data_IF_403732782198
#
_entry.id   IF_403732782198
#
_cell.length_a   1.000
_cell.length_b   1.000
_cell.length_c   1.000
_cell.angle_alpha   90.00
_cell.angle_beta   90.00
_cell.angle_gamma   90.00
#
_symmetry.space_group_name_H-M   'P 1'
#
loop_
_entity.id
_entity.type
_entity.pdbx_description
1 polymer ?
#
# COMPACT_ATOMS: atom_id res chain seq x y z
N UNK A 1 15.49 29.07 -6.68
CA UNK A 1 14.54 28.05 -7.10
C UNK A 1 14.10 27.23 -5.82
N UNK A 2 14.98 27.51 -4.19
CA UNK A 2 15.16 26.32 -3.58
C UNK A 2 13.74 27.47 -2.56
N UNK A 3 14.62 28.75 -2.28
CA UNK A 3 13.10 29.70 -1.59
C UNK A 3 11.83 29.14 -1.87
N UNK A 4 11.51 29.39 -2.96
CA UNK A 4 10.29 29.66 -3.79
C UNK A 4 9.55 28.04 -3.44
N UNK A 5 10.33 27.14 -3.46
CA UNK A 5 9.67 25.91 -2.90
C UNK A 5 9.33 25.73 -1.85
N UNK A 6 10.17 26.38 -0.59
CA UNK A 6 10.01 26.41 0.76
C UNK A 6 9.30 27.12 1.18
N UNK A 7 8.28 28.22 0.13
CA UNK A 7 7.33 28.77 0.50
C UNK A 7 6.51 28.45 0.20
N UNK A 8 6.52 27.83 -1.14
CA UNK A 8 5.14 27.23 -1.26
C UNK A 8 4.82 25.59 -0.10
N UNK A 9 5.98 25.01 0.19
CA UNK A 9 6.02 23.58 1.10
C UNK A 9 5.26 24.68 2.49
N UNK A 10 5.82 25.47 2.85
CA UNK A 10 5.27 25.94 4.24
C UNK A 10 3.94 26.14 3.97
N UNK A 11 3.28 27.32 2.62
CA UNK A 11 2.03 27.32 2.66
C UNK A 11 0.90 25.86 2.76
N UNK A 12 1.27 24.50 1.71
CA UNK A 12 1.10 23.51 1.80
C UNK A 12 0.95 23.18 3.12
N UNK A 13 1.88 23.01 3.48
CA UNK A 13 1.70 22.44 5.14
C UNK A 13 0.74 23.23 6.34
N UNK A 14 0.44 24.44 5.83
CA UNK A 14 -0.43 25.09 6.60
C UNK A 14 -1.75 24.48 6.36
N UNK A 15 -2.28 24.75 4.82
CA UNK A 15 -3.32 24.34 4.58
C UNK A 15 -3.57 23.26 5.01
N UNK A 16 -2.87 21.91 4.78
CA UNK A 16 -2.96 20.86 5.52
C UNK A 16 -3.35 20.65 6.78
N UNK A 17 -2.73 21.40 8.13
CA UNK A 17 -3.35 21.46 9.35
C UNK A 17 -4.10 22.37 8.96
N UNK A 18 -5.03 23.01 8.71
CA UNK A 18 -6.29 23.42 8.34
C UNK A 18 -7.55 22.44 8.14
N UNK A 19 -6.80 21.78 6.95
CA UNK A 19 -7.90 20.59 6.43
C UNK A 19 -8.14 19.65 7.49
N UNK A 20 -6.64 19.17 8.32
CA UNK A 20 -6.58 18.04 9.48
C UNK A 20 -7.91 18.32 10.15
N UNK A 21 -8.12 19.99 11.12
CA UNK A 21 -8.65 20.17 11.48
C UNK A 21 -10.32 19.90 11.22
N UNK A 22 -10.32 19.98 10.17
CA UNK A 22 -12.09 19.61 10.00
C UNK A 22 -12.17 18.03 9.68
N UNK A 23 -10.88 17.41 8.95
CA UNK A 23 -11.28 15.63 9.13
C UNK A 23 -11.31 15.34 10.36
N UNK A 24 -10.58 15.70 11.97
CA UNK A 24 -11.11 15.69 13.29
C UNK A 24 -12.22 15.81 13.49
N UNK A 25 -13.18 16.52 13.27
CA UNK A 25 -14.30 16.83 13.30
C UNK A 25 -15.23 15.30 12.78
N UNK A 26 -15.20 14.30 11.17
CA UNK A 26 -15.57 13.55 10.42
C UNK A 26 -15.61 12.57 11.49
N UNK A 27 -14.29 12.38 12.28
CA UNK A 27 -13.83 10.50 13.45
C UNK A 27 -14.91 10.63 14.10
N UNK A 28 -15.97 11.27 14.81
CA UNK A 28 -17.04 10.67 15.29
C UNK A 28 -18.38 11.18 14.74
N UNK A 29 -18.48 11.29 13.06
CA UNK A 29 -19.93 11.12 12.73
C UNK A 29 -20.92 10.14 12.79
N UNK A 30 -21.89 9.97 12.51
CA UNK A 30 -22.33 8.66 12.35
C UNK A 30 -22.32 8.13 11.21
N UNK A 31 -22.50 6.78 10.76
CA UNK A 31 -22.72 6.18 9.48
C UNK A 31 -23.39 7.05 8.58
N UNK A 32 -24.40 7.39 8.76
CA UNK A 32 -25.33 8.10 8.17
C UNK A 32 -24.96 9.27 7.39
N UNK A 33 -24.45 10.14 8.78
CA UNK A 33 -23.78 12.09 7.93
C UNK A 33 -22.50 11.92 7.25
N UNK A 34 -21.81 10.71 7.38
CA UNK A 34 -20.52 9.91 6.62
C UNK A 34 -20.84 9.31 5.58
N UNK A 35 -21.89 8.64 5.01
CA UNK A 35 -22.48 8.23 3.72
C UNK A 35 -23.26 9.36 3.26
N UNK A 36 -23.92 10.55 3.90
CA UNK A 36 -24.67 11.51 3.15
C UNK A 36 -23.55 12.42 3.30
N UNK A 37 -22.35 12.45 3.14
CA UNK A 37 -21.53 13.33 2.84
C UNK A 37 -20.69 12.68 1.85
N UNK A 38 -20.27 11.69 1.64
CA UNK A 38 -19.84 10.38 0.64
C UNK A 38 -20.11 11.11 -0.83
N UNK A 39 -21.41 10.77 -0.52
CA UNK A 39 -23.03 10.63 -1.63
C UNK A 39 -22.31 12.60 -2.27
N UNK A 40 -22.72 12.92 -1.58
CA UNK A 40 -22.81 14.91 -2.01
C UNK A 40 -21.52 15.20 -2.63
N UNK A 41 -19.76 14.91 -1.83
CA UNK A 41 -18.82 14.53 -2.63
C UNK A 41 -18.72 13.92 -3.79
N UNK A 42 -19.23 12.83 -3.82
CA UNK A 42 -19.43 12.03 -4.75
C UNK A 42 -19.91 12.82 -6.06
N UNK A 43 -21.47 13.17 -5.99
CA UNK A 43 -21.84 13.93 -7.38
C UNK A 43 -20.73 15.09 -7.28
N UNK A 44 -20.74 15.60 -6.11
CA UNK A 44 -19.20 17.01 -6.87
C UNK A 44 -18.46 16.93 -8.05
N UNK A 45 -17.45 15.61 -7.56
CA UNK A 45 -16.45 15.33 -8.37
C UNK A 45 -17.21 14.48 -9.46
N UNK A 46 -17.87 13.53 -9.75
CA UNK A 46 -18.54 12.95 -11.31
C UNK A 46 -19.21 14.75 -11.76
N UNK A 47 -20.06 15.74 -11.50
CA UNK A 47 -20.25 16.57 -12.09
C UNK A 47 -19.10 17.31 -12.50
N UNK A 48 -18.33 17.55 -11.72
CA UNK A 48 -16.78 17.79 -11.93
C UNK A 48 -16.09 17.46 -13.48
N UNK A 49 -15.83 16.19 -12.93
CA UNK A 49 -15.23 15.62 -14.30
C UNK A 49 -15.87 15.21 -15.45
N UNK A 50 -16.99 15.42 -15.20
CA UNK A 50 -18.31 15.45 -16.44
C UNK A 50 -17.75 16.80 -17.59
N UNK A 51 -17.80 17.98 -16.73
CA UNK A 51 -17.66 19.27 -17.06
C UNK A 51 -15.88 19.42 -17.87
N UNK A 52 -14.84 18.67 -16.93
CA UNK A 52 -14.10 19.20 -17.21
C UNK A 52 -13.05 18.25 -17.88
N UNK A 53 -13.41 17.33 -18.12
CA UNK A 53 -12.58 16.01 -18.73
C UNK A 53 -13.27 14.81 -19.83
N UNK A 54 -12.79 15.19 -21.25
CA UNK A 54 -13.56 14.83 -22.34
C UNK A 54 -13.16 12.96 -22.19
N UNK A 55 -12.84 12.18 -21.53
CA UNK A 55 -13.27 11.31 -21.33
C UNK A 55 -14.52 10.76 -19.86
N UNK A 56 -14.63 11.79 -19.14
CA UNK A 56 -15.97 10.99 -18.43
C UNK A 56 -16.61 12.01 -18.86
N UNK A 57 -16.87 12.98 -20.09
CA UNK A 57 -17.72 13.43 -20.62
C UNK A 57 -18.59 12.10 -21.87
N UNK A 58 -17.70 11.31 -22.12
CA UNK A 58 -18.47 10.90 -23.36
C UNK A 58 -18.52 9.00 -22.46
N UNK A 59 -17.78 9.04 -21.66
CA UNK A 59 -18.12 7.79 -20.17
C UNK A 59 -19.41 8.01 -19.82
N UNK A 60 -19.92 8.98 -19.36
CA UNK A 60 -21.15 9.15 -18.57
C UNK A 60 -22.33 9.96 -19.60
N UNK A 61 -22.22 9.75 -20.84
CA UNK A 61 -23.10 10.94 -21.58
C UNK A 61 -24.13 9.83 -21.48
N UNK A 62 -24.94 8.63 -20.64
CA UNK A 62 -25.88 8.31 -20.84
C UNK A 62 -26.31 8.53 -19.35
N UNK A 63 -25.36 9.00 -18.73
CA UNK A 63 -25.83 9.03 -16.86
C UNK A 63 -26.27 10.46 -16.65
N UNK A 64 -27.63 10.33 -15.73
CA UNK A 64 -27.96 11.35 -15.22
C UNK A 64 -27.52 12.14 -14.05
N UNK A 65 -26.39 12.92 -14.25
CA UNK A 65 -25.66 13.68 -13.24
C UNK A 65 -26.45 14.41 -12.20
N UNK A 66 -27.41 14.43 -12.64
CA UNK A 66 -28.48 15.93 -11.66
C UNK A 66 -29.53 15.00 -11.22
N UNK A 67 -29.41 13.74 -10.55
CA UNK A 67 -30.30 12.85 -9.89
C UNK A 67 -28.85 12.56 -8.68
N UNK A 68 -29.72 11.71 -8.35
CA UNK A 68 -28.66 10.71 -6.86
C UNK A 68 -27.87 9.51 -7.47
N UNK A 69 -26.68 9.51 -7.61
CA UNK A 69 -26.10 8.70 -8.43
C UNK A 69 -25.61 7.80 -7.47
N UNK A 70 -26.42 6.32 -8.33
CA UNK A 70 -26.25 5.10 -7.78
C UNK A 70 -24.41 4.64 -8.00
N UNK A 71 -23.51 4.25 -6.76
CA UNK A 71 -22.10 3.96 -7.25
C UNK A 71 -22.12 3.02 -8.08
N UNK A 72 -23.18 1.99 -8.25
CA UNK A 72 -23.11 0.63 -8.52
C UNK A 72 -23.18 0.57 -10.32
N UNK A 73 -23.91 1.68 -10.84
CA UNK A 73 -24.40 2.04 -12.26
C UNK A 73 -23.64 2.50 -12.91
N UNK A 74 -22.08 2.93 -12.22
CA UNK A 74 -20.99 3.66 -13.19
C UNK A 74 -19.85 2.29 -13.50
N UNK A 75 -19.68 2.70 -14.65
CA UNK A 75 -18.48 1.91 -15.18
C UNK A 75 -17.04 1.92 -14.34
N UNK A 76 -16.47 0.45 -14.09
CA UNK A 76 -15.44 0.62 -13.71
C UNK A 76 -14.10 1.22 -14.45
N UNK A 77 -13.19 1.47 -13.69
CA UNK A 77 -12.47 2.07 -14.55
C UNK A 77 -10.98 1.46 -14.22
N UNK A 78 -10.29 1.03 -14.97
CA UNK A 78 -8.69 0.26 -14.67
C UNK A 78 -7.41 1.15 -15.01
N UNK A 79 -6.31 0.92 -14.59
CA UNK A 79 -4.92 1.22 -15.03
C UNK A 79 -4.77 1.30 -16.67
N UNK A 80 -5.05 0.73 -17.33
CA UNK A 80 -5.06 0.65 -18.62
C UNK A 80 -5.48 1.08 -19.26
N UNK A 81 -7.07 1.20 -19.43
CA UNK A 81 -8.08 2.34 -19.68
C UNK A 81 -7.69 4.11 -19.16
N UNK A 82 -7.33 4.00 -17.91
CA UNK A 82 -6.55 5.81 -17.31
C UNK A 82 -5.04 6.35 -18.26
N UNK A 83 -4.43 5.24 -18.50
CA UNK A 83 -3.31 5.29 -19.20
C UNK A 83 -3.25 5.43 -20.85
N UNK A 84 -4.22 4.85 -21.48
CA UNK A 84 -4.30 4.94 -22.81
C UNK A 84 -5.17 6.16 -23.45
N UNK A 85 -6.34 6.55 -22.37
CA UNK A 85 -6.56 7.73 -22.18
C UNK A 85 -6.56 9.08 -21.51
N UNK A 86 -5.17 9.17 -21.03
CA UNK A 86 -4.44 10.17 -20.10
C UNK A 86 -4.81 11.39 -20.23
N UNK A 87 -4.45 12.03 -21.47
CA UNK A 87 -4.64 13.60 -22.24
C UNK A 87 -5.83 13.88 -21.92
N UNK A 88 -6.91 13.08 -21.85
CA UNK A 88 -8.35 12.96 -22.16
C UNK A 88 -9.14 12.81 -20.67
N UNK A 89 -8.02 11.76 -19.85
CA UNK A 89 -8.86 11.97 -18.19
C UNK A 89 -8.69 12.75 -17.64
N UNK A 90 -7.28 13.54 -17.27
CA UNK A 90 -6.98 14.51 -16.96
C UNK A 90 -7.79 16.16 -16.71
N UNK A 91 -8.30 16.33 -15.96
CA UNK A 91 -9.09 17.47 -16.31
C UNK A 91 -8.77 18.69 -16.50
N UNK A 92 -6.79 18.85 -16.48
CA UNK A 92 -6.31 19.99 -16.59
C UNK A 92 -5.85 20.02 -17.97
N UNK A 93 -6.24 20.34 -19.46
CA UNK A 93 -5.46 20.31 -20.42
C UNK A 93 -3.75 20.34 -20.94
N UNK A 94 -3.23 21.41 -19.76
CA UNK A 94 -1.70 21.51 -19.50
C UNK A 94 -1.21 20.28 -19.28
N UNK A 95 -1.84 19.52 -18.79
CA UNK A 95 -1.34 17.93 -18.13
C UNK A 95 -1.32 16.98 -19.36
N UNK A 96 -0.11 16.99 -20.22
CA UNK A 96 0.24 15.76 -21.20
C UNK A 96 1.26 14.77 -20.30
N UNK A 97 0.33 13.43 -21.63
CA UNK A 97 1.68 12.29 -20.60
C UNK A 97 3.09 12.16 -20.56
N UNK A 98 3.11 12.62 -22.47
CA UNK A 98 4.74 12.37 -22.52
C UNK A 98 5.64 14.03 -21.86
N UNK A 99 5.39 14.70 -21.49
CA UNK A 99 5.57 15.71 -20.77
C UNK A 99 5.99 15.70 -19.09
N UNK A 100 4.56 14.96 -18.51
CA UNK A 100 4.98 14.42 -17.32
C UNK A 100 5.69 13.20 -17.03
N UNK A 101 5.77 12.33 -17.90
CA UNK A 101 6.81 11.45 -18.28
C UNK A 101 8.24 11.77 -18.34
N UNK A 102 8.82 12.84 -18.99
CA UNK A 102 10.13 13.84 -19.19
C UNK A 102 10.47 13.88 -18.02
N UNK A 103 9.11 14.79 -16.96
CA UNK A 103 9.64 15.40 -16.12
C UNK A 103 9.94 14.15 -14.85
N UNK A 104 9.32 13.38 -14.77
CA UNK A 104 9.32 12.22 -13.88
C UNK A 104 10.85 11.33 -14.00
N UNK A 105 10.86 11.68 -15.06
CA UNK A 105 12.36 10.93 -15.64
C UNK A 105 13.72 11.84 -14.97
N UNK A 106 13.64 13.03 -14.41
CA UNK A 106 14.37 14.36 -14.03
C UNK A 106 14.07 14.89 -12.79
N UNK A 107 13.07 13.92 -12.22
CA UNK A 107 12.96 13.99 -10.19
C UNK A 107 14.15 13.93 -9.74
N UNK A 108 14.48 14.43 -8.96
CA UNK A 108 15.53 14.20 -7.76
C UNK A 108 15.00 14.79 -6.35
N UNK A 109 13.91 15.65 -6.26
CA UNK A 109 13.03 15.44 -5.05
C UNK A 109 11.82 15.77 -4.81
N UNK A 110 11.63 16.53 -4.20
CA UNK A 110 9.78 17.14 -4.48
C UNK A 110 9.38 18.37 -5.20
N UNK A 111 9.99 18.47 -5.86
CA UNK A 111 10.22 18.76 -6.99
C UNK A 111 8.59 19.38 -8.31
N UNK A 112 8.13 20.40 -8.42
CA UNK A 112 6.35 20.83 -9.00
C UNK A 112 6.76 20.98 -10.49
N UNK A 113 5.33 20.26 -11.29
CA UNK A 113 5.54 20.28 -12.61
C UNK A 113 4.91 21.73 -12.73
N UNK A 114 5.16 22.22 -13.53
CA UNK A 114 4.54 23.71 -13.74
C UNK A 114 4.40 24.78 -12.51
N UNK A 115 5.37 24.36 -11.61
CA UNK A 115 5.07 25.01 -10.15
C UNK A 115 3.66 24.66 -9.20
N UNK A 116 2.52 23.86 -9.99
CA UNK A 116 1.70 23.36 -9.45
C UNK A 116 1.49 22.60 -9.02
N UNK A 117 1.83 21.02 -10.08
CA UNK A 117 1.40 20.01 -9.97
C UNK A 117 2.88 18.83 -9.23
N UNK A 118 2.24 18.07 -8.27
CA UNK A 118 3.45 16.84 -8.08
C UNK A 118 2.78 15.36 -8.94
N UNK A 119 3.92 14.86 -9.45
CA UNK A 119 3.82 13.69 -10.40
C UNK A 119 4.00 12.72 -9.50
N UNK A 120 3.73 11.28 -9.94
CA UNK A 120 4.06 10.16 -9.31
C UNK A 120 3.74 9.19 -10.17
N UNK A 121 4.73 7.94 -10.03
CA UNK A 121 4.83 7.31 -10.56
C UNK A 121 4.21 5.40 -9.71
N UNK A 122 3.63 4.63 -10.31
CA UNK A 122 3.45 3.53 -9.69
C UNK A 122 5.00 2.75 -10.53
N UNK A 123 5.29 1.85 -9.49
CA UNK A 123 6.60 0.50 -10.23
C UNK A 123 5.64 -0.31 -10.96
N UNK A 124 4.60 -0.27 -11.43
CA UNK A 124 4.07 -1.02 -12.76
C UNK A 124 4.27 -2.85 -12.49
N UNK A 125 3.38 -2.70 -11.43
CA UNK A 125 3.24 -4.69 -11.12
C UNK A 125 2.31 -5.08 -12.23
N UNK A 126 1.33 -4.67 -13.31
CA UNK A 126 1.07 -5.09 -14.05
C UNK A 126 1.53 -4.79 -15.93
N UNK A 127 2.95 -4.47 -15.38
CA UNK A 127 3.32 -4.24 -16.58
C UNK A 127 3.28 -2.96 -17.58
N UNK A 128 2.07 -1.77 -16.76
CA UNK A 128 1.66 -0.34 -17.02
C UNK A 128 2.41 0.40 -16.18
N UNK A 129 3.40 1.68 -16.12
CA UNK A 129 3.53 2.31 -14.94
C UNK A 129 2.17 3.01 -15.49
N UNK A 130 1.86 3.12 -14.01
CA UNK A 130 0.32 4.41 -13.71
C UNK A 130 0.94 5.95 -13.62
N UNK A 131 0.47 6.65 -14.02
CA UNK A 131 0.93 8.17 -14.06
C UNK A 131 -0.05 8.61 -13.33
N UNK A 132 0.46 9.20 -11.95
CA UNK A 132 -0.76 10.50 -10.83
C UNK A 132 -0.57 11.48 -11.12
N UNK A 133 -1.50 12.25 -10.70
CA UNK A 133 -0.89 13.91 -10.55
C UNK A 133 -1.65 14.59 -9.56
N UNK A 134 -1.36 15.43 -8.60
CA UNK A 134 -2.01 16.18 -7.64
C UNK A 134 -1.77 17.21 -7.56
N UNK A 135 -2.54 18.27 -7.82
CA UNK A 135 -2.32 20.05 -7.18
C UNK A 135 -1.94 20.26 -5.72
N UNK A 136 -1.45 21.32 -5.47
CA UNK A 136 -1.23 21.92 -4.59
C UNK A 136 -2.24 21.50 -3.42
N UNK A 137 -3.89 22.00 -3.31
CA UNK A 137 -4.50 21.96 -2.47
C UNK A 137 -4.82 20.08 -2.30
N UNK A 138 -5.10 19.49 -3.40
CA UNK A 138 -4.98 17.69 -3.32
C UNK A 138 -4.07 17.05 -2.40
N UNK A 139 -2.36 17.66 -2.95
CA UNK A 139 -1.51 17.04 -1.74
C UNK A 139 -1.46 17.70 -0.73
N UNK A 140 -2.33 19.10 -0.60
CA UNK A 140 -2.37 19.20 1.03
C UNK A 140 -3.45 18.37 1.69
N UNK A 141 -4.34 17.99 1.06
CA UNK A 141 -5.54 16.92 1.74
C UNK A 141 -4.26 15.82 1.80
N UNK A 142 -3.71 14.79 1.52
CA UNK A 142 -3.10 13.86 1.39
C UNK A 142 -2.10 14.35 2.20
N UNK A 143 -1.20 14.89 2.62
CA UNK A 143 -0.47 15.84 3.94
C UNK A 143 -1.63 15.78 5.09
N UNK A 144 -2.63 16.07 5.04
CA UNK A 144 -3.34 16.15 6.01
C UNK A 144 -4.23 14.79 6.49
N UNK A 145 -4.28 13.53 5.66
CA UNK A 145 -4.74 12.14 5.97
C UNK A 145 -3.47 11.86 6.45
N UNK A 146 -2.19 11.85 6.47
CA UNK A 146 -0.86 11.87 6.74
C UNK A 146 -0.88 12.01 7.95
N UNK A 147 -1.00 13.20 8.50
CA UNK A 147 -1.05 13.52 9.47
C UNK A 147 -1.90 13.46 10.85
N UNK A 148 -3.43 13.15 10.24
CA UNK A 148 -4.45 12.25 10.84
C UNK A 148 -4.10 11.12 11.38
N UNK A 149 -3.75 9.95 10.62
CA UNK A 149 -3.10 8.94 11.01
C UNK A 149 -1.85 9.03 11.78
N UNK A 150 -1.03 9.87 11.93
CA UNK A 150 -0.12 9.91 12.64
C UNK A 150 -0.92 10.21 13.84
N UNK A 151 -1.70 11.14 14.25
CA UNK A 151 -2.65 11.78 15.35
C UNK A 151 -3.33 10.41 15.70
N UNK A 152 -3.69 9.55 14.89
CA UNK A 152 -3.69 8.30 15.79
C UNK A 152 -3.33 7.34 16.53
N UNK A 153 -1.84 7.02 15.72
CA UNK A 153 -0.40 6.24 15.77
C UNK A 153 -0.07 6.99 17.24
N UNK A 154 0.16 7.90 17.11
CA UNK A 154 1.07 8.66 18.41
C UNK A 154 -0.16 9.35 19.48
N UNK A 155 -1.26 9.14 19.91
CA UNK A 155 -2.36 9.79 20.55
C UNK A 155 -1.40 10.05 21.95
N UNK A 156 -0.86 9.70 22.56
CA UNK A 156 -0.37 9.71 23.68
C UNK A 156 1.37 10.14 23.49
N UNK A 157 2.14 10.31 22.28
CA UNK A 157 3.12 10.42 21.69
C UNK A 157 3.38 12.30 21.84
N UNK A 158 2.62 12.63 21.03
CA UNK A 158 2.82 14.02 20.84
C UNK A 158 2.72 15.46 22.02
N UNK A 159 2.81 14.52 23.02
CA UNK A 159 2.53 14.97 24.54
C UNK A 159 4.49 15.23 24.99
N UNK A 160 4.84 14.62 24.36
CA UNK A 160 6.37 14.99 24.91
C UNK A 160 7.20 16.65 24.67
N UNK A 161 7.43 16.67 25.37
CA UNK A 161 8.18 18.36 25.68
C UNK A 161 9.51 18.41 25.06
N UNK A 162 10.30 17.21 24.86
CA UNK A 162 11.43 17.31 23.48
C UNK A 162 10.84 16.68 22.53
N UNK A 163 11.72 17.40 21.30
CA UNK A 163 11.86 16.99 19.84
C UNK A 163 11.88 15.79 19.48
N UNK A 164 10.38 14.83 19.50
CA UNK A 164 10.23 13.49 19.05
C UNK A 164 10.97 12.91 17.51
N UNK A 165 12.17 12.36 17.92
CA UNK A 165 12.91 11.29 17.29
C UNK A 165 12.39 10.14 16.31
N UNK A 166 12.10 10.31 14.84
CA UNK A 166 11.48 9.29 14.16
C UNK A 166 12.59 9.06 13.09
N UNK A 167 12.57 7.94 12.57
CA UNK A 167 12.97 7.29 11.40
C UNK A 167 11.94 6.55 10.22
N UNK A 168 12.16 7.14 9.12
CA UNK A 168 11.55 6.76 7.94
C UNK A 168 12.16 6.24 7.34
N UNK A 169 12.41 4.56 7.08
CA UNK A 169 12.83 3.85 5.93
C UNK A 169 11.84 3.53 4.63
N UNK A 170 11.78 3.91 3.73
CA UNK A 170 11.05 3.96 2.29
C UNK A 170 11.79 3.99 1.17
N UNK A 171 11.27 4.03 0.02
CA UNK A 171 11.93 4.28 -0.91
C UNK A 171 12.61 5.45 -0.66
N UNK A 172 13.99 5.47 -2.23
CA UNK A 172 14.99 6.42 -1.67
C UNK A 172 14.45 7.34 -2.69
N UNK A 173 13.64 7.34 -3.63
CA UNK A 173 13.27 8.28 -4.59
C UNK A 173 12.01 8.79 -5.41
N UNK A 174 12.36 10.44 -5.21
CA UNK A 174 11.29 11.17 -5.47
C UNK A 174 10.19 10.68 -6.44
N UNK A 175 10.19 9.74 -7.05
CA UNK A 175 9.18 9.11 -7.89
C UNK A 175 7.99 8.97 -7.23
N UNK A 176 8.13 8.21 -6.21
CA UNK A 176 7.46 7.63 -4.77
C UNK A 176 6.64 8.53 -4.37
N UNK A 177 5.35 8.07 -3.99
CA UNK A 177 4.56 9.14 -3.00
C UNK A 177 5.15 9.01 -1.50
N UNK A 178 6.20 7.69 -1.05
CA UNK A 178 5.87 7.42 0.14
C UNK A 178 7.19 8.79 0.22
N UNK A 179 8.17 8.37 -0.54
CA UNK A 179 9.29 9.64 -0.93
C UNK A 179 8.91 10.91 -0.18
N UNK A 180 7.71 11.50 -1.52
CA UNK A 180 7.58 12.82 -1.15
C UNK A 180 6.39 13.13 -0.08
N UNK A 181 5.74 12.38 0.31
CA UNK A 181 4.88 12.42 1.38
C UNK A 181 6.05 12.70 2.85
N UNK A 182 6.89 11.97 2.80
CA UNK A 182 7.98 12.73 3.89
C UNK A 182 8.82 13.58 3.39
N UNK A 183 8.81 13.88 2.72
CA UNK A 183 9.73 15.65 2.42
C UNK A 183 8.58 16.82 2.85
N UNK A 184 7.80 16.46 2.15
CA UNK A 184 6.45 17.46 2.07
C UNK A 184 6.12 17.54 3.49
N UNK A 185 5.92 16.43 4.19
CA UNK A 185 5.25 16.41 5.36
C UNK A 185 6.01 16.89 6.35
N UNK A 186 7.31 16.51 6.27
CA UNK A 186 8.02 16.62 7.46
C UNK A 186 8.37 18.55 8.51
N UNK A 187 7.82 18.13 9.81
CA UNK A 187 7.64 19.09 10.64
C UNK A 187 8.95 19.60 10.76
N UNK A 188 9.15 20.77 11.23
CA UNK A 188 10.66 21.32 11.26
C UNK A 188 10.46 20.71 13.02
N UNK A 189 9.75 20.83 14.14
CA UNK A 189 9.54 20.33 15.45
C UNK A 189 10.11 19.10 15.44
N UNK A 190 9.26 17.91 14.40
CA UNK A 190 10.33 16.59 14.47
C UNK A 190 11.70 16.34 14.18
N UNK A 191 12.50 15.75 14.94
CA UNK A 191 13.82 15.06 14.02
C UNK A 191 13.94 14.04 13.27
N UNK A 192 13.74 14.17 11.86
CA UNK A 192 13.56 12.96 10.92
C UNK A 192 14.72 12.54 10.88
N UNK A 193 15.08 11.60 10.94
CA UNK A 193 16.16 10.46 9.87
C UNK A 193 15.32 10.17 8.65
N UNK A 194 15.61 10.25 7.83
CA UNK A 194 15.29 9.34 6.57
C UNK A 194 16.36 8.36 6.21
N UNK A 195 16.27 6.99 5.51
CA UNK A 195 17.10 6.15 5.22
C UNK A 195 16.12 5.35 4.05
N UNK A 196 17.15 4.91 2.99
CA UNK A 196 16.19 4.56 1.50
C UNK A 196 15.76 2.86 2.43
N UNK A 197 15.27 2.19 2.02
CA UNK A 197 14.79 0.54 1.99
C UNK A 197 15.58 -0.15 1.46
N UNK A 198 15.80 0.49 0.08
CA UNK A 198 17.29 -0.14 -0.61
C UNK A 198 18.88 -0.01 -0.33
N UNK A 199 19.22 0.59 1.17
CA UNK A 199 20.75 0.43 1.76
C UNK A 199 20.72 -1.11 2.38
N UNK A 200 21.73 -1.77 2.60
CA UNK A 200 22.09 -2.49 3.54
C UNK A 200 21.47 -2.56 4.81
N UNK A 201 21.21 -3.55 5.23
CA UNK A 201 20.41 -3.70 7.11
C UNK A 201 21.73 -2.86 7.70
N UNK A 202 22.90 -3.73 7.63
CA UNK A 202 24.12 -3.00 7.72
C UNK A 202 24.12 -1.56 8.32
N UNK A 203 24.04 -1.19 6.93
CA UNK A 203 24.04 0.36 7.64
C UNK A 203 22.89 1.23 7.72
N UNK A 204 21.63 0.35 8.10
CA UNK A 204 20.01 0.90 8.76
C UNK A 204 21.13 0.29 9.95
N UNK A 205 21.13 -0.12 10.43
CA UNK A 205 21.95 -0.48 12.56
C UNK A 205 22.29 0.56 12.55
N UNK A 206 23.40 0.47 11.90
CA UNK A 206 24.47 1.90 12.33
C UNK A 206 23.97 2.90 12.64
N UNK A 207 23.36 3.52 11.43
CA UNK A 207 22.28 4.81 11.72
C UNK A 207 21.27 4.63 12.67
N UNK A 208 20.70 3.41 12.62
CA UNK A 208 19.56 3.74 14.22
C UNK A 208 20.32 3.70 15.79
N UNK A 209 21.51 2.59 15.91
CA UNK A 209 21.81 2.69 16.68
C UNK A 209 22.50 4.56 17.15
N UNK A 210 23.02 4.93 16.11
CA UNK A 210 23.85 6.04 16.65
C UNK A 210 22.33 6.78 16.50
N UNK A 211 21.13 7.11 16.13
CA UNK A 211 20.13 8.57 16.35
C UNK A 211 19.21 7.87 17.19
N UNK A 212 19.17 6.81 17.66
CA UNK A 212 18.07 6.41 18.84
C UNK A 212 16.22 6.74 18.36
N UNK A 213 15.18 6.23 17.73
CA UNK A 213 14.19 6.63 17.09
C UNK A 213 13.41 6.46 18.22
N UNK A 214 12.28 7.26 18.31
CA UNK A 214 11.56 7.17 19.25
C UNK A 214 10.09 6.24 18.29
N UNK A 215 9.92 6.67 17.29
CA UNK A 215 9.25 6.45 16.38
C UNK A 215 9.68 5.84 14.94
N UNK A 216 9.60 4.43 14.76
CA UNK A 216 10.35 4.09 13.77
C UNK A 216 8.97 3.39 12.48
N UNK A 217 8.68 4.16 11.71
CA UNK A 217 8.00 3.77 10.46
C UNK A 217 9.00 3.59 9.08
N UNK A 218 8.60 1.78 8.67
CA UNK A 218 8.99 1.20 7.23
C UNK A 218 8.22 0.06 6.82
N UNK A 219 8.77 -0.56 5.51
CA UNK A 219 7.84 -2.09 5.41
C UNK A 219 8.08 -2.68 6.57
N UNK A 220 6.94 -4.00 6.62
CA UNK A 220 6.97 -5.02 7.15
C UNK A 220 8.19 -5.29 6.88
N UNK A 221 8.56 -6.07 6.12
CA UNK A 221 10.37 -6.69 5.95
C UNK A 221 11.30 -6.46 6.50
N UNK A 222 11.01 -5.22 6.15
CA UNK A 222 12.27 -4.17 6.84
C UNK A 222 12.47 -4.18 8.36
N UNK A 223 11.29 -3.62 8.77
CA UNK A 223 11.19 -3.73 10.32
C UNK A 223 11.09 -5.30 11.20
N UNK A 224 10.87 -6.31 10.68
CA UNK A 224 11.03 -7.60 10.87
C UNK A 224 12.68 -8.19 11.19
N UNK A 225 13.40 -7.55 9.74
CA UNK A 225 14.40 -7.77 9.60
C UNK A 225 15.29 -7.08 11.03
N UNK A 226 15.23 -5.84 10.82
CA UNK A 226 15.74 -4.87 12.36
C UNK A 226 15.11 -5.71 13.75
N UNK A 227 13.91 -5.90 13.45
CA UNK A 227 13.76 -6.80 14.78
C UNK A 227 14.49 -7.76 15.00
N UNK A 228 15.05 -8.65 14.25
CA UNK A 228 16.07 -9.85 13.97
C UNK A 228 17.45 -9.26 14.69
N UNK A 229 17.87 -8.28 13.82
CA UNK A 229 19.07 -7.56 14.38
C UNK A 229 19.28 -7.24 15.70
N UNK A 230 17.81 -6.87 16.66
CA UNK A 230 17.80 -6.56 17.46
C UNK A 230 17.71 -7.61 18.10
N UNK A 231 17.27 -8.76 18.13
CA UNK A 231 17.28 -9.76 19.09
C UNK A 231 18.42 -10.35 19.22
N UNK A 232 19.24 -10.61 18.18
CA UNK A 232 20.55 -11.05 17.95
C UNK A 232 21.98 -10.05 18.49
N UNK A 233 20.86 -8.52 19.42
CA UNK A 233 22.31 -7.82 19.56
C UNK A 233 23.18 -6.95 19.09
N UNK A 234 22.61 -6.79 17.90
CA UNK A 234 23.37 -5.59 16.51
C UNK A 234 22.46 -4.90 16.52
N UNK A 235 21.16 -4.74 16.65
CA UNK A 235 20.61 -3.26 16.85
C UNK A 235 20.32 -3.24 18.44
N UNK A 236 20.43 -1.84 18.47
CA UNK A 236 19.47 -1.43 20.02
C UNK A 236 19.13 -0.24 20.11
N UNK A 237 17.83 -0.29 20.20
CA UNK A 237 16.82 1.31 19.71
C UNK A 237 16.02 0.68 20.54
N UNK A 238 15.15 1.86 21.02
CA UNK A 238 13.99 1.55 21.86
C UNK A 238 12.63 2.30 21.41
N UNK A 239 12.38 2.02 20.26
CA UNK A 239 10.72 2.52 19.86
C UNK A 239 9.79 2.23 20.44
N UNK A 240 9.34 3.68 21.27
CA UNK A 240 7.91 3.47 21.74
C UNK A 240 6.61 3.09 20.32
N UNK A 241 6.62 3.52 19.11
CA UNK A 241 5.85 3.38 18.01
C UNK A 241 6.33 3.00 16.76
N UNK A 242 6.11 1.42 16.25
CA UNK A 242 6.47 1.13 15.42
C UNK A 242 5.27 1.35 13.77
N UNK A 243 5.53 1.73 12.91
CA UNK A 243 4.53 1.71 11.48
C UNK A 243 5.11 0.94 10.57
N UNK A 244 4.13 -0.23 9.89
CA UNK A 244 4.17 -0.73 8.80
C UNK A 244 3.61 0.07 7.63
N UNK A 245 3.91 -0.57 6.82
CA UNK A 245 2.82 0.46 5.54
C UNK A 245 3.74 -0.22 4.16
N UNK A 246 2.42 -0.79 3.26
CA UNK A 246 2.74 -0.79 1.70
C UNK A 246 3.74 -1.59 1.30
N UNK A 247 3.16 -2.54 2.65
CA UNK A 247 3.50 -4.35 1.63
C UNK A 247 2.61 -5.09 2.74
N UNK A 248 2.63 -6.37 2.67
CA UNK A 248 1.63 -7.50 3.60
C UNK A 248 2.73 -7.77 4.45
N UNK A 249 1.45 -7.44 5.54
CA UNK A 249 1.87 -8.00 7.27
C UNK A 249 1.97 -9.07 7.53
N UNK A 250 2.91 -10.29 7.35
CA UNK A 250 2.42 -11.49 7.84
C UNK A 250 2.78 -11.70 9.48
N UNK A 251 2.31 -12.55 10.19
CA UNK A 251 1.59 -13.14 11.69
C UNK A 251 3.71 -13.33 12.02
N UNK A 252 4.34 -13.60 11.30
CA UNK A 252 5.57 -13.82 11.89
C UNK A 252 6.38 -12.58 11.87
N UNK A 253 6.15 -11.52 10.82
CA UNK A 253 6.79 -10.28 10.87
C UNK A 253 6.39 -10.00 11.81
N UNK A 254 4.93 -9.55 11.96
CA UNK A 254 4.67 -9.30 13.37
C UNK A 254 5.07 -9.51 14.69
N UNK A 255 4.96 -11.09 14.67
CA UNK A 255 5.71 -11.55 15.69
C UNK A 255 7.28 -11.25 16.80
N UNK A 256 8.07 -11.39 15.44
CA UNK A 256 9.59 -10.30 15.21
C UNK A 256 9.50 -9.22 15.87
N UNK A 257 8.67 -8.17 15.43
CA UNK A 257 8.75 -6.88 15.64
C UNK A 257 8.49 -6.97 16.96
N UNK A 258 7.14 -7.54 17.23
CA UNK A 258 6.88 -7.46 19.19
C UNK A 258 7.59 -8.06 19.98
N UNK A 259 8.47 -9.05 20.05
CA UNK A 259 9.69 -10.01 20.29
C UNK A 259 10.77 -9.13 20.40
N UNK A 260 11.17 -8.67 19.46
CA UNK A 260 11.95 -7.33 19.38
C UNK A 260 11.70 -5.86 20.61
N UNK A 261 10.95 -5.49 20.26
CA UNK A 261 10.63 -4.42 21.10
C UNK A 261 9.45 -4.05 22.35
N UNK A 262 8.77 -5.17 22.31
CA UNK A 262 7.75 -5.25 23.23
C UNK A 262 6.61 -4.13 22.48
N UNK A 263 6.36 -3.86 21.34
CA UNK A 263 5.37 -3.13 20.61
C UNK A 263 4.76 -3.74 19.97
N UNK A 264 3.34 -3.45 19.41
CA UNK A 264 2.53 -3.64 18.69
C UNK A 264 1.94 -2.59 17.12
N UNK A 265 3.17 -3.40 15.72
CA UNK A 265 3.08 -2.53 14.85
C UNK A 265 1.64 -2.05 14.49
N UNK A 266 1.25 -0.60 14.38
CA UNK A 266 0.26 -0.10 13.47
C UNK A 266 0.30 -0.40 12.03
N UNK A 267 -0.49 -0.43 11.34
CA UNK A 267 -0.67 -1.04 9.74
C UNK A 267 -0.89 -0.12 9.08
N UNK A 268 -0.66 0.51 8.19
CA UNK A 268 -0.78 1.78 7.32
C UNK A 268 -1.38 1.22 5.73
N UNK A 269 -2.41 1.24 5.24
CA UNK A 269 -2.92 0.77 3.68
C UNK A 269 -3.08 1.82 2.78
N UNK A 270 -2.35 2.51 2.29
CA UNK A 270 -2.41 2.78 1.64
C UNK A 270 -1.72 2.99 -0.23
N UNK A 271 -2.48 3.75 -1.38
CA UNK A 271 -1.99 3.33 -2.61
C UNK A 271 -1.56 5.14 -3.76
N UNK A 272 -0.99 4.93 -4.40
CA UNK A 272 -0.21 6.41 -5.56
C UNK A 272 -1.91 6.61 -6.03
N UNK A 273 -2.67 5.98 -6.49
CA UNK A 273 -3.67 5.70 -7.34
C UNK A 273 -5.31 6.93 -5.80
N UNK A 274 -4.95 6.13 -4.95
CA UNK A 274 -5.76 7.27 -3.79
C UNK A 274 -6.25 6.16 -2.97
N UNK A 275 -6.68 6.47 -1.86
CA UNK A 275 -6.98 5.85 -0.83
C UNK A 275 -6.08 6.61 0.70
N UNK A 276 -5.90 7.69 0.67
CA UNK A 276 -5.73 8.77 1.77
C UNK A 276 -5.12 7.78 3.08
N UNK A 277 -4.04 7.58 3.41
CA UNK A 277 -3.14 6.61 4.17
C UNK A 277 -4.69 6.36 5.63
N UNK A 278 -4.86 5.24 4.75
CA UNK A 278 -6.40 4.30 5.89
C UNK A 278 -4.91 4.08 7.03
N UNK A 279 -4.90 3.62 8.47
CA UNK A 279 -4.54 3.32 9.66
C UNK A 279 -5.13 2.77 10.37
N UNK A 280 -4.57 1.75 11.42
CA UNK A 280 -4.57 1.10 12.45
C UNK A 280 -5.05 2.12 13.42
N UNK A 281 -5.33 1.81 15.02
CA UNK A 281 -5.65 2.31 16.10
C UNK A 281 -5.17 1.88 17.02
N UNK A 282 -4.46 2.55 18.39
CA UNK A 282 -4.70 1.75 19.04
C UNK A 282 -4.87 0.66 19.82
N UNK A 283 -6.20 0.36 19.00
CA UNK A 283 -6.82 -1.02 19.54
C UNK A 283 -6.64 -2.01 18.67
N UNK A 284 -5.93 -1.63 17.88
CA UNK A 284 -5.33 -2.79 17.21
C UNK A 284 -6.46 -3.90 16.41
N UNK A 285 -7.72 -3.36 16.09
CA UNK A 285 -8.63 -4.16 15.36
C UNK A 285 -8.58 -4.18 14.06
N UNK A 286 -8.01 -3.59 13.12
CA UNK A 286 -8.06 -3.27 12.11
C UNK A 286 -7.77 -2.24 11.09
N UNK A 287 -7.66 -1.50 10.16
CA UNK A 287 -7.34 -0.36 9.50
C UNK A 287 -8.10 0.19 9.64
N UNK A 288 -8.26 1.95 9.91
CA UNK A 288 -9.64 2.61 9.51
C UNK A 288 -9.76 3.16 8.06
N UNK A 289 -10.66 2.87 7.16
CA UNK A 289 -10.88 3.60 6.08
C UNK A 289 -11.13 5.01 6.02
N UNK A 290 -10.26 5.99 5.69
CA UNK A 290 -10.95 7.66 5.81
C UNK A 290 -12.09 7.96 4.73
N UNK A 291 -12.89 7.20 4.99
CA UNK A 291 -14.17 6.95 4.26
C UNK A 291 -14.83 8.92 3.60
N UNK A 292 -14.30 9.54 4.27
CA UNK A 292 -14.21 10.82 3.82
C UNK A 292 -13.84 11.20 3.28
N UNK A 293 -12.48 10.64 2.32
CA UNK A 293 -11.48 10.92 1.87
C UNK A 293 -11.75 9.97 0.14
N UNK A 294 -12.22 8.93 0.41
CA UNK A 294 -11.76 8.04 -0.58
C UNK A 294 -13.52 7.13 -0.04
N UNK A 295 -13.91 6.43 -1.09
CA UNK A 295 -15.29 5.02 -1.24
C UNK A 295 -13.98 4.24 -1.59
N UNK A 296 -14.31 2.95 -0.81
CA UNK A 296 -13.95 1.61 -1.11
C UNK A 296 -14.64 0.72 -0.98
N UNK A 297 -14.78 0.25 -2.18
CA UNK A 297 -15.82 -0.98 -2.33
C UNK A 297 -14.87 -2.47 -2.74
N UNK A 298 -14.98 -3.25 -1.69
CA UNK A 298 -14.47 -4.79 -1.53
C UNK A 298 -15.70 -5.65 -2.83
N UNK A 299 -14.90 -5.96 -3.86
CA UNK A 299 -15.52 -6.77 -5.27
C UNK A 299 -15.30 -8.09 -5.46
N UNK A 300 -16.48 -8.24 -6.18
CA UNK A 300 -16.21 -9.57 -6.48
C UNK A 300 -15.43 -9.89 -7.97
N UNK A 301 -15.15 -10.71 -8.86
CA UNK A 301 -14.55 -10.91 -9.76
C UNK A 301 -15.67 -10.49 -11.14
N UNK A 302 -16.64 -9.90 -10.84
CA UNK A 302 -17.99 -9.01 -11.89
C UNK A 302 -18.04 -7.85 -11.25
N UNK A 303 -17.31 -7.55 -10.56
CA UNK A 303 -16.96 -6.16 -9.81
C UNK A 303 -18.30 -6.04 -9.12
N UNK A 304 -19.10 -6.86 -8.44
CA UNK A 304 -20.16 -6.85 -7.39
C UNK A 304 -19.99 -6.77 -6.09
N UNK A 305 -20.29 -5.74 -5.00
CA UNK A 305 -19.67 -5.43 -3.64
C UNK A 305 -20.00 -7.07 -2.80
N UNK A 306 -18.98 -7.46 -2.14
CA UNK A 306 -19.10 -8.79 -1.66
C UNK A 306 -20.08 -8.39 0.25
N UNK A 307 -20.49 -9.15 0.84
CA UNK A 307 -20.85 -8.99 2.38
C UNK A 307 -19.58 -8.68 2.81
N UNK A 308 -19.52 -7.55 4.02
CA UNK A 308 -18.79 -7.34 5.07
C UNK A 308 -18.11 -8.81 5.94
N UNK A 309 -16.86 -9.28 5.95
CA UNK A 309 -16.25 -10.16 6.53
C UNK A 309 -15.86 -11.30 5.51
N UNK A 310 -16.49 -11.11 4.20
CA UNK A 310 -15.61 -11.93 2.99
C UNK A 310 -14.64 -11.26 2.55
N UNK A 311 -13.62 -12.15 1.74
CA UNK A 311 -12.61 -11.58 1.31
C UNK A 311 -13.23 -11.41 -0.25
N UNK A 312 -12.51 -9.73 -1.05
CA UNK A 312 -13.10 -9.67 -2.31
C UNK A 312 -11.59 -10.20 -3.33
N UNK A 313 -12.22 -10.27 -4.24
CA UNK A 313 -11.11 -10.51 -5.36
C UNK A 313 -10.48 -9.17 -5.83
N UNK A 314 -10.89 -7.85 -5.54
CA UNK A 314 -10.18 -6.83 -5.98
C UNK A 314 -11.00 -5.52 -4.79
N UNK A 315 -10.39 -3.97 -4.53
CA UNK A 315 -11.02 -3.22 -4.49
C UNK A 315 -11.41 -2.16 -5.54
N UNK A 316 -12.20 -1.48 -5.87
CA UNK A 316 -12.49 -0.28 -6.39
C UNK A 316 -12.83 0.82 -5.75
N UNK A 317 -11.90 1.86 -5.92
CA UNK A 317 -11.32 3.00 -5.21
C UNK A 317 -12.13 4.37 -5.73
N UNK A 318 -13.35 5.35 -5.07
CA UNK A 318 -13.53 6.65 -5.63
C UNK A 318 -13.04 7.44 -4.83
N UNK A 319 -11.70 8.58 -5.20
CA UNK A 319 -10.57 9.10 -4.60
C UNK A 319 -12.00 10.93 -4.80
N UNK A 320 -12.10 10.85 -3.31
CA UNK A 320 -13.45 12.47 -3.19
C UNK A 320 -12.45 13.55 -2.89
N UNK A 321 -11.50 13.76 -3.19
CA UNK A 321 -10.56 15.00 -3.17
C UNK A 321 -9.39 15.52 -4.37
N UNK A 322 -9.13 14.05 -5.26
CA UNK A 322 -8.73 14.39 -6.56
C UNK A 322 -9.33 14.91 -7.79
N UNK A 323 -9.33 16.27 -7.89
CA UNK A 323 -9.78 17.10 -8.84
C UNK A 323 -8.99 17.00 -10.13
N UNK A 324 -8.34 17.00 -10.10
CA UNK A 324 -7.18 17.33 -10.94
C UNK A 324 -7.23 15.66 -11.54
N UNK A 325 -7.00 14.46 -11.27
CA UNK A 325 -7.66 13.37 -11.65
C UNK A 325 -8.21 12.36 -11.44
N UNK A 326 -9.67 12.93 -11.47
CA UNK A 326 -10.81 11.96 -10.71
C UNK A 326 -10.35 10.30 -10.98
N UNK A 327 -10.75 9.49 -10.08
CA UNK A 327 -10.50 8.27 -10.25
C UNK A 327 -11.84 8.14 -9.47
N UNK A 328 -12.74 7.34 -10.39
CA UNK A 328 -14.11 6.92 -9.89
C UNK A 328 -14.01 5.65 -10.31
N UNK A 329 -14.74 4.49 -9.06
CA UNK A 329 -14.58 2.97 -9.17
C UNK A 329 -13.44 2.45 -9.80
N UNK A 330 -12.38 3.03 -9.41
CA UNK A 330 -10.90 2.72 -9.87
C UNK A 330 -10.13 1.36 -9.14
N UNK A 331 -10.16 0.14 -10.60
CA UNK A 331 -9.42 -0.93 -10.14
C UNK A 331 -8.37 -0.96 -9.66
N UNK A 332 -8.32 -1.01 -8.14
CA UNK A 332 -6.87 -1.79 -7.68
C UNK A 332 -6.67 -3.65 -7.47
N UNK A 333 -6.21 -3.99 -7.23
CA UNK A 333 -6.55 -5.48 -7.47
C UNK A 333 -5.59 -6.33 -6.02
N UNK A 334 -5.60 -5.49 -5.05
CA UNK A 334 -5.17 -5.87 -3.93
C UNK A 334 -6.90 -6.01 -3.14
N UNK A 335 -6.40 -7.48 -2.64
CA UNK A 335 -7.27 -8.52 -2.23
C UNK A 335 -7.62 -8.01 -0.51
N UNK A 336 -8.63 -7.57 -0.05
CA UNK A 336 -8.81 -7.73 1.13
C UNK A 336 -10.20 -7.48 1.99
N UNK A 337 -10.20 -7.71 3.10
CA UNK A 337 -11.64 -7.90 4.00
C UNK A 337 -11.91 -6.99 4.71
N UNK A 338 -13.29 -6.23 4.97
CA UNK A 338 -14.03 -4.96 5.76
C UNK A 338 -14.18 -5.92 6.81
N UNK A 339 -14.28 -5.22 7.94
CA UNK A 339 -14.83 -5.67 9.00
C UNK A 339 -16.96 -5.55 8.77
N UNK A 340 -17.49 -6.84 9.63
CA UNK A 340 -18.56 -6.80 9.96
C UNK A 340 -18.46 -6.46 11.37
N UNK A 341 -17.21 -5.74 12.36
CA UNK A 341 -17.43 -4.84 13.60
C UNK A 341 -17.24 -3.63 13.30
N UNK A 342 -17.76 -3.09 14.52
CA UNK A 342 -17.42 -1.42 14.79
C UNK A 342 -15.89 -2.02 15.74
N UNK A 343 -15.39 -0.10 16.00
CA UNK A 343 -14.17 -0.39 16.24
C UNK A 343 -14.28 0.05 17.54
N UNK A 344 -14.18 -0.65 18.96
CA UNK A 344 -13.94 0.04 20.13
C UNK A 344 -13.74 1.33 20.35
N UNK A 345 -12.78 1.67 19.89
CA UNK A 345 -12.37 2.97 19.66
C UNK A 345 -13.21 4.20 19.51
N UNK A 346 -14.27 4.32 19.22
CA UNK A 346 -15.59 4.22 18.73
C UNK A 346 -15.51 5.46 17.75
N UNK A 347 -14.51 5.32 16.41
CA UNK A 347 -14.76 6.09 15.41
C UNK A 347 -15.90 5.27 14.42
N UNK A 348 -17.12 5.94 13.56
CA UNK A 348 -17.58 5.30 12.83
C UNK A 348 -16.73 4.84 11.22
N UNK A 349 -15.71 4.74 10.54
CA UNK A 349 -15.08 4.58 9.94
C UNK A 349 -15.14 2.93 9.72
N UNK A 350 -15.44 2.31 8.41
CA UNK A 350 -15.36 1.01 8.53
C UNK A 350 -13.50 0.53 8.45
N UNK A 351 -13.31 -0.80 8.62
CA UNK A 351 -12.16 -1.20 8.87
C UNK A 351 -11.77 -2.09 7.86
N UNK A 352 -10.48 -2.19 7.45
CA UNK A 352 -10.03 -3.43 6.57
C UNK A 352 -9.43 -4.37 7.78
N UNK A 353 -9.78 -5.84 7.97
CA UNK A 353 -8.95 -6.57 9.14
C UNK A 353 -7.84 -7.41 7.93
N UNK A 354 -7.93 -7.41 7.24
CA UNK A 354 -7.27 -8.26 6.32
C UNK A 354 -6.54 -7.33 4.69
N UNK A 355 -5.27 -7.74 4.24
CA UNK A 355 -4.81 -7.27 3.27
C UNK A 355 -3.95 -8.38 2.77
N UNK A 356 -4.65 -9.33 1.89
CA UNK A 356 -3.75 -10.36 1.49
C UNK A 356 -3.65 -10.28 0.12
N UNK A 357 -2.76 -9.03 -0.13
CA UNK A 357 -2.32 -9.02 -1.07
C UNK A 357 -2.48 -8.41 -2.24
N UNK A 358 -2.18 -9.20 -3.74
CA UNK A 358 -2.94 -8.99 -4.79
C UNK A 358 -3.11 -10.11 -5.65
N UNK A 359 -3.93 -9.56 -6.38
CA UNK A 359 -4.67 -11.42 -7.64
C UNK A 359 -4.10 -11.00 -8.51
N UNK A 360 -3.34 -9.92 -9.34
CA UNK A 360 -2.70 -10.56 -10.23
C UNK A 360 -0.92 -10.69 -9.69
N UNK A 361 -1.13 -11.12 -8.61
CA UNK A 361 0.23 -11.82 -7.96
C UNK A 361 -0.44 -14.07 -7.38
N UNK A 362 -1.46 -13.85 -8.24
CA UNK A 362 -2.00 -15.40 -8.21
C UNK A 362 -1.04 -16.54 -8.84
N UNK A 363 -0.36 -17.43 -8.16
CA UNK A 363 0.43 -18.24 -9.38
C UNK A 363 -1.08 -19.23 -9.71
N UNK A 364 -0.63 -19.95 -10.40
CA UNK A 364 -1.43 -20.98 -10.91
C UNK A 364 -0.68 -22.09 -11.19
N UNK A 365 -1.47 -23.10 -10.39
CA UNK A 365 -0.21 -24.50 -10.28
C UNK A 365 -1.48 -25.84 -10.86
N UNK A 366 -1.35 -27.07 -11.57
CA UNK A 366 -1.99 -27.62 -11.49
C UNK A 366 -2.60 -28.72 -10.61
N UNK A 367 -3.69 -29.21 -11.24
CA UNK A 367 -4.14 -30.42 -10.41
C UNK A 367 -4.07 -31.95 -11.10
N UNK A 368 -3.93 -32.97 -10.59
CA UNK A 368 -4.17 -34.17 -11.08
C UNK A 368 -4.50 -34.47 -12.39
N UNK A 369 -6.00 -33.78 -12.66
CA UNK A 369 -6.24 -33.77 -14.15
C UNK A 369 -5.65 -32.60 -14.54
N UNK A 370 -5.22 -32.23 -14.42
CA UNK A 370 -4.45 -30.97 -15.57
C UNK A 370 -4.96 -29.59 -15.68
N UNK A 371 -5.67 -29.29 -14.43
CA UNK A 371 -6.82 -28.01 -14.78
C UNK A 371 -5.56 -27.21 -13.88
N UNK A 372 -5.47 -25.81 -14.17
CA UNK A 372 -4.99 -24.57 -13.45
C UNK A 372 -5.80 -24.41 -12.44
N UNK A 373 -4.95 -24.16 -11.14
CA UNK A 373 -6.11 -24.54 -9.96
C UNK A 373 -5.39 -22.68 -9.30
N UNK A 374 -6.01 -21.40 -9.26
CA UNK A 374 -5.45 -20.12 -8.32
C UNK A 374 -5.08 -20.76 -7.40
N UNK A 375 -3.60 -20.52 -7.09
CA UNK A 375 -3.02 -20.55 -5.80
C UNK A 375 -2.33 -19.17 -5.18
N UNK A 376 -3.51 -18.55 -4.25
CA UNK A 376 -2.91 -17.17 -3.38
C UNK A 376 -1.55 -17.48 -2.79
N UNK A 377 -1.06 -16.23 -2.90
CA UNK A 377 0.19 -16.17 -2.15
C UNK A 377 0.58 -16.11 -0.95
N UNK A 378 -1.12 -16.21 -0.01
CA UNK A 378 -0.97 -16.19 1.37
C UNK A 378 -0.30 -17.51 1.77
N UNK A 379 -1.42 -18.35 0.81
CA UNK A 379 -1.24 -19.93 0.92
C UNK A 379 0.39 -20.53 1.53
N UNK A 380 1.32 -19.90 0.60
CA UNK A 380 2.57 -19.97 0.34
C UNK A 380 3.62 -19.68 1.74
N UNK A 381 2.94 -18.19 2.36
CA UNK A 381 3.74 -17.57 2.83
C UNK A 381 3.02 -17.75 4.83
N UNK A 382 2.26 -18.79 4.27
CA UNK A 382 1.58 -19.49 5.82
C UNK A 382 2.36 -20.32 5.92
N UNK A 383 2.84 -21.19 4.73
CA UNK A 383 2.98 -22.66 4.70
C UNK A 383 4.89 -22.47 5.48
N UNK A 384 5.78 -21.52 4.44
CA UNK A 384 7.22 -21.20 4.65
C UNK A 384 7.18 -20.15 5.72
N UNK A 385 6.87 -19.15 5.72
CA UNK A 385 6.93 -17.95 6.80
C UNK A 385 6.84 -18.43 8.36
N UNK A 386 6.23 -19.70 8.77
CA UNK A 386 6.13 -19.92 10.20
C UNK A 386 7.28 -21.50 10.67
N UNK A 387 8.32 -21.30 9.65
CA UNK A 387 8.99 -22.14 9.62
C UNK A 387 10.09 -21.75 10.54
N UNK A 388 10.57 -21.84 11.88
CA UNK A 388 11.32 -21.27 13.16
C UNK A 388 12.78 -20.83 12.64
N UNK A 389 13.26 -21.69 12.15
CA UNK A 389 14.77 -22.05 11.17
C UNK A 389 15.02 -20.92 9.98
N UNK A 390 14.32 -20.24 9.20
CA UNK A 390 14.24 -19.35 8.45
C UNK A 390 14.51 -18.23 8.74
N UNK A 391 15.62 -16.84 8.59
CA UNK A 391 15.44 -15.97 8.48
C UNK A 391 14.72 -14.73 7.49
N UNK A 392 14.86 -15.80 6.49
CA UNK A 392 14.37 -14.86 4.82
C UNK A 392 13.94 -15.57 3.77
N UNK A 393 13.04 -16.10 3.13
CA UNK A 393 13.02 -16.92 2.01
C UNK A 393 12.25 -15.54 0.96
N UNK A 394 12.52 -16.58 -0.43
CA UNK A 394 11.77 -16.23 -1.64
C UNK A 394 11.47 -17.18 -2.09
N UNK A 395 9.95 -17.14 -2.76
CA UNK A 395 9.45 -18.23 -3.99
C UNK A 395 9.64 -17.99 -5.09
N UNK A 396 10.25 -18.64 -6.25
CA UNK A 396 9.67 -18.36 -7.48
C UNK A 396 9.40 -19.68 -8.02
N UNK A 397 8.17 -19.43 -8.47
CA UNK A 397 7.32 -20.76 -9.86
C UNK A 397 8.13 -20.24 -10.92
N UNK A 398 8.15 -21.51 -11.98
CA UNK A 398 8.39 -21.39 -13.34
C UNK A 398 8.43 -22.95 -13.47
N UNK A 399 8.87 -23.17 -15.02
CA UNK A 399 8.80 -24.37 -15.58
C UNK A 399 8.88 -25.71 -15.03
N UNK A 400 10.04 -25.70 -13.83
CA UNK A 400 10.72 -26.76 -13.11
C UNK A 400 9.97 -27.04 -11.67
N UNK A 401 8.66 -25.87 -11.63
CA UNK A 401 7.99 -25.78 -10.18
C UNK A 401 8.39 -24.57 -9.26
N UNK A 402 8.10 -25.06 -7.66
CA UNK A 402 8.77 -24.07 -7.08
C UNK A 402 10.03 -24.27 -6.41
N UNK A 403 10.58 -23.23 -6.64
CA UNK A 403 12.03 -22.78 -6.17
C UNK A 403 11.71 -21.71 -4.62
N UNK A 404 12.16 -22.60 -3.97
CA UNK A 404 12.11 -21.57 -2.54
C UNK A 404 13.83 -21.59 -1.74
N UNK A 405 14.03 -20.39 -2.09
CA UNK A 405 15.75 -19.65 -1.65
C UNK A 405 15.03 -19.27 -0.23
N UNK A 406 16.16 -19.49 1.10
CA UNK A 406 16.57 -20.00 2.17
C UNK A 406 17.54 -19.30 3.00
N UNK A 407 17.51 -18.04 3.47
CA UNK A 407 18.17 -18.19 4.33
C UNK A 407 17.99 -18.57 6.36
N UNK A 408 19.25 -19.18 6.38
CA UNK A 408 19.12 -19.79 7.68
C UNK A 408 19.41 -19.10 8.70
N UNK A 409 18.56 -18.88 10.00
CA UNK A 409 19.03 -18.34 11.30
C UNK A 409 20.33 -18.93 11.48
N UNK A 410 20.90 -18.64 12.28
CA UNK A 410 22.28 -19.29 12.99
C UNK A 410 21.67 -20.23 14.10
N UNK A 411 22.38 -21.44 13.34
CA UNK A 411 22.09 -22.73 14.29
C UNK A 411 20.89 -23.61 13.87
N UNK A 412 20.38 -23.22 12.78
CA UNK A 412 19.34 -24.11 12.09
C UNK A 412 20.23 -25.27 11.43
N UNK A 413 19.25 -26.12 11.15
CA UNK A 413 19.47 -27.35 10.52
C UNK A 413 18.73 -26.90 9.21
N UNK A 414 19.58 -27.13 8.24
CA UNK A 414 19.00 -27.22 6.47
C UNK A 414 18.12 -28.18 6.68
N UNK A 415 18.31 -29.82 6.38
CA UNK A 415 17.85 -30.79 6.90
C UNK A 415 16.42 -30.48 7.72
N UNK A 416 16.16 -29.87 8.58
CA UNK A 416 14.88 -29.96 9.59
C UNK A 416 14.06 -29.11 9.05
N UNK A 417 14.08 -27.68 8.40
CA UNK A 417 13.67 -26.58 7.62
C UNK A 417 13.64 -27.37 6.03
N UNK A 418 14.44 -28.10 5.35
CA UNK A 418 13.85 -28.81 4.36
C UNK A 418 12.84 -29.74 4.49
N UNK A 419 12.45 -30.42 5.74
CA UNK A 419 11.17 -31.38 6.10
C UNK A 419 10.14 -30.02 6.29
N UNK A 420 10.07 -29.47 6.77
CA UNK A 420 9.43 -28.71 7.65
C UNK A 420 8.49 -27.92 6.47
N UNK A 421 9.12 -27.05 5.51
CA UNK A 421 8.73 -26.61 4.37
C UNK A 421 8.63 -27.53 3.30
N UNK A 422 8.51 -28.42 3.26
CA UNK A 422 7.83 -29.76 2.40
C UNK A 422 6.88 -30.13 2.79
N UNK A 423 6.21 -30.52 4.27
CA UNK A 423 5.59 -31.02 4.70
C UNK A 423 4.31 -29.78 4.67
N UNK A 424 4.62 -28.84 5.02
CA UNK A 424 3.56 -27.58 5.24
C UNK A 424 3.00 -27.17 3.85
N UNK A 425 3.79 -26.99 3.08
CA UNK A 425 3.53 -26.65 1.87
C UNK A 425 2.74 -27.51 0.89
N UNK A 426 2.98 -29.37 1.04
CA UNK A 426 2.44 -30.37 0.62
C UNK A 426 1.11 -30.24 1.02
N UNK A 427 0.76 -30.39 2.26
CA UNK A 427 -0.78 -30.32 3.20
C UNK A 427 -1.51 -29.14 2.63
N UNK A 428 -0.95 -27.80 2.30
CA UNK A 428 -1.39 -26.25 2.03
C UNK A 428 -2.13 -27.11 0.79
N UNK A 429 -1.04 -27.27 -0.10
CA UNK A 429 -1.21 -27.69 -1.53
C UNK A 429 -2.53 -28.30 -2.18
N UNK A 430 -2.10 -29.98 -1.15
CA UNK A 430 -3.27 -31.15 -0.94
C UNK A 430 -4.51 -30.00 -1.25
N UNK A 431 -4.81 -29.78 0.35
CA UNK A 431 -5.92 -28.98 0.54
C UNK A 431 -7.02 -28.03 -0.43
N UNK A 432 -5.87 -27.36 -1.15
CA UNK A 432 -6.35 -26.76 -2.62
C UNK A 432 -6.66 -27.41 -3.59
N UNK A 433 -6.17 -28.78 -3.55
CA UNK A 433 -6.39 -30.01 -4.64
C UNK A 433 -5.48 -30.12 -5.73
N UNK A 434 -4.47 -29.09 -5.41
CA UNK A 434 -3.54 -28.90 -6.21
C UNK A 434 -2.30 -30.60 -6.38
N UNK A 435 -1.90 -30.58 -7.98
CA UNK A 435 -1.01 -31.48 -7.99
C UNK A 435 0.35 -31.06 -7.31
N UNK A 436 1.02 -31.38 -6.15
CA UNK A 436 2.16 -30.67 -5.90
C UNK A 436 3.44 -30.84 -6.97
N UNK A 437 4.03 -29.47 -7.53
CA UNK A 437 4.96 -29.47 -8.04
C UNK A 437 5.89 -29.67 -7.66
N UNK A 438 7.21 -29.60 -8.53
CA UNK A 438 8.45 -29.98 -8.14
C UNK A 438 9.10 -29.09 -7.07
N UNK A 439 9.39 -29.17 -5.76
CA UNK A 439 9.76 -28.32 -4.58
C UNK A 439 11.66 -28.38 -4.39
N UNK A 440 11.92 -27.49 -4.83
CA UNK A 440 13.71 -27.38 -5.09
C UNK A 440 13.55 -26.13 -4.06
N UNK A 441 14.46 -26.44 -2.59
CA UNK A 441 15.12 -25.96 -1.76
C UNK A 441 16.27 -25.26 -1.98
N UNK A 442 16.55 -24.27 -1.80
CA UNK A 442 18.02 -23.92 -1.86
C UNK A 442 18.58 -22.87 -0.81
N UNK A 443 19.60 -23.06 -0.20
CA UNK A 443 20.18 -22.59 1.33
C UNK A 443 21.21 -21.45 0.51
N UNK A 444 21.15 -19.63 0.47
CA UNK A 444 21.73 -18.88 0.25
C UNK A 444 21.87 -18.28 1.57
N UNK A 445 23.24 -17.22 1.20
CA UNK A 445 23.67 -16.83 2.50
C UNK A 445 22.73 -15.54 2.57
N UNK A 446 22.14 -15.03 1.71
CA UNK A 446 21.14 -13.42 1.59
C UNK A 446 20.32 -13.37 0.53
N UNK A 447 19.22 -12.87 0.31
CA UNK A 447 18.19 -12.52 -0.52
C UNK A 447 18.41 -11.33 -0.96
N UNK A 448 19.18 -11.20 -2.48
CA UNK A 448 19.23 -9.72 -3.42
C UNK A 448 17.35 -9.40 -2.93
N UNK A 449 17.88 -7.69 -3.39
CA UNK A 449 16.79 -7.20 -3.28
C UNK A 449 16.68 -6.75 -4.49
N UNK A 450 15.82 -6.64 -5.57
CA UNK A 450 15.74 -6.03 -6.93
C UNK A 450 15.60 -4.32 -6.66
N UNK A 451 16.55 -3.90 -7.14
CA UNK A 451 16.77 -2.32 -7.29
C UNK A 451 16.33 -1.10 -7.69
N UNK A 452 15.42 -1.91 -8.68
CA UNK A 452 14.28 -1.78 -9.16
C UNK A 452 12.54 -1.60 -8.40
N UNK A 453 12.64 -2.80 -7.54
CA UNK A 453 11.69 -2.45 -6.54
C UNK A 453 12.23 -2.26 -4.95
N UNK A 454 12.73 -1.32 -5.46
CA UNK A 454 13.39 -0.03 -4.83
C UNK A 454 13.07 -0.25 -3.60
N UNK A 455 13.68 -1.65 -3.03
CA UNK A 455 13.80 -2.30 -1.55
C UNK A 455 12.65 -2.88 -0.77
N UNK A 456 11.64 -2.97 -1.78
CA UNK A 456 10.36 -3.90 -1.60
C UNK A 456 10.84 -5.07 -2.18
N UNK A 457 10.16 -6.26 -1.50
CA UNK A 457 10.67 -7.72 -1.40
C UNK A 457 9.42 -8.22 -1.87
N UNK A 458 9.26 -8.59 -3.44
CA UNK A 458 8.06 -9.87 -3.53
C UNK A 458 8.63 -10.81 -3.35
N UNK A 459 7.77 -11.28 -1.90
CA UNK A 459 7.91 -12.76 -1.72
C UNK A 459 7.95 -13.96 -2.81
N UNK A 460 7.06 -13.72 -3.46
CA UNK A 460 6.81 -14.84 -4.35
C UNK A 460 6.63 -14.14 -5.94
N UNK A 461 7.23 -15.09 -6.74
CA UNK A 461 7.05 -14.65 -8.42
C UNK A 461 7.16 -15.65 -9.29
N UNK A 462 5.81 -15.64 -9.92
CA UNK A 462 5.82 -16.43 -10.97
C UNK A 462 6.12 -16.19 -12.53
N UNK A 463 7.45 -16.80 -12.75
CA UNK A 463 7.84 -16.75 -13.68
C UNK A 463 7.28 -17.23 -15.38
N UNK A 464 6.29 -17.89 -14.89
CA UNK A 464 5.39 -18.58 -15.86
C UNK A 464 4.17 -17.41 -16.45
N UNK A 465 4.03 -16.98 -17.34
CA UNK A 465 3.23 -16.42 -18.11
C UNK A 465 1.86 -17.12 -18.60
N UNK A 466 0.71 -16.51 -18.16
CA UNK A 466 -0.58 -17.46 -18.49
C UNK A 466 -0.52 -17.30 -20.13
N UNK A 467 -0.51 -18.52 -20.38
CA UNK A 467 -1.50 -18.70 -21.90
C UNK A 467 -2.45 -17.38 -21.69
N UNK A 468 -2.72 -16.56 -22.70
CA UNK A 468 -4.20 -15.91 -23.02
C UNK A 468 -5.17 -17.00 -23.28
N UNK A 469 -5.98 -17.18 -22.49
CA UNK A 469 -7.12 -18.07 -22.60
C UNK A 469 -8.36 -17.58 -23.74
N UNK A 470 -8.00 -17.59 -24.91
CA UNK A 470 -9.34 -17.01 -26.05
C UNK A 470 -10.67 -17.20 -25.40
N UNK A 471 -10.68 -15.41 -26.07
CA UNK A 471 -12.01 -15.78 -25.62
C UNK A 471 -12.71 -16.74 -26.91
N UNK A 472 -13.32 -17.86 -26.70
CA UNK A 472 -14.50 -18.14 -26.93
C UNK A 472 -15.50 -16.89 -26.92
N UNK A 473 -16.10 -16.32 -27.71
CA UNK A 473 -17.22 -15.59 -28.24
C UNK A 473 -18.43 -16.69 -28.67
N UNK A 474 -19.37 -16.92 -28.07
CA UNK A 474 -20.84 -17.44 -28.21
C UNK A 474 -21.24 -16.84 -27.55
#
# INVERSE_FOLDING_TARGET
MEFLYQLKRTQDIIRALWILKELKKHERWTREKLANFQHQQLSLLISYAVNHSPFYKVLYKNININQPIILNDLPVINKATMMENFDRFVTDPSLKLAELQTHIRQLSGDEYYLGKYRVFTTSGSSGVKGVFVYNRKEWSTNLAGGYRGSSLVAADSLRFPNRLKETKIYAGNAVHITYRMTVSGQLPVINTQRLSAASSIESQVNALNAFQPEFLSTYPSIASLLAIEQLEGRLNIHPKVVVTAAETRTKEMESNIQKAWNVMPFNVYGSTEGGAFNVDCPSHRGIHIFEDLTIMEVVDDKNQPVPDGSLGNKILITNLFNYTQPLIRYEITDMVTISNEVCPCGRSFRLITKVEGRNDDIIYLRNASGLDIPVHHIHFTTAVGVVKGIKEYRIVHDDKGLIINVVLRKGSSEDNVTNEIKVNLIETLQTLGVKYPDIHIRFIDKIDRDPDAMGKVKLIQSNIRKAKTGNTSS
#
